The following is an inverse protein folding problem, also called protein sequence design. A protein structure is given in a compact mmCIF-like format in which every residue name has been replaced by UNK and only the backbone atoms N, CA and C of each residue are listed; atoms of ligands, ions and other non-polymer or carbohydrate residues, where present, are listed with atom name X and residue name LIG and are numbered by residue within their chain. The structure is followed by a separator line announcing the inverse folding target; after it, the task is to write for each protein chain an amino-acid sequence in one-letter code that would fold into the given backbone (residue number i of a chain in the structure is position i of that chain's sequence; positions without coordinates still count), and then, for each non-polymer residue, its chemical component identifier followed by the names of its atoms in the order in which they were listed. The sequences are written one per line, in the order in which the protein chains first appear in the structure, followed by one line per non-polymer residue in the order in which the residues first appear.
data_IF_949437997528
#
_entry.id   IF_949437997528
#
_cell.length_a   1.000
_cell.length_b   1.000
_cell.length_c   1.000
_cell.angle_alpha   90.00
_cell.angle_beta   90.00
_cell.angle_gamma   90.00
#
_symmetry.space_group_name_H-M   'P 1'
#
loop_
_entity.id
_entity.type
_entity.pdbx_description
1 polymer ?
#
# COMPACT_ATOMS: atom_id res chain seq x y z
N UNK A 1 12.46 17.48 36.93
CA UNK A 1 13.46 16.73 37.17
C UNK A 1 13.50 15.10 37.33
N UNK A 2 13.60 14.03 36.10
CA UNK A 2 13.11 12.55 35.96
C UNK A 2 14.25 12.19 37.40
N UNK A 3 13.37 10.83 38.03
CA UNK A 3 14.13 10.60 39.10
C UNK A 3 14.82 9.78 38.77
N UNK A 4 15.75 9.35 39.78
CA UNK A 4 16.75 8.19 39.47
C UNK A 4 16.33 7.37 38.99
N UNK A 5 15.54 6.45 39.45
CA UNK A 5 14.22 5.77 38.61
C UNK A 5 14.06 5.46 37.63
N UNK A 6 13.16 6.48 37.05
CA UNK A 6 12.76 6.65 35.65
C UNK A 6 13.94 6.87 35.07
N UNK A 7 15.24 7.51 34.90
CA UNK A 7 16.67 7.43 34.04
C UNK A 7 16.69 6.49 34.17
N UNK A 8 16.86 5.31 35.38
CA UNK A 8 17.60 3.83 34.72
C UNK A 8 16.68 2.74 34.42
N UNK A 9 15.11 2.57 34.33
CA UNK A 9 14.21 1.95 33.49
C UNK A 9 14.31 2.77 31.95
N UNK A 10 14.72 4.24 31.64
CA UNK A 10 14.66 4.23 30.05
C UNK A 10 16.01 3.98 29.94
N UNK A 11 17.54 3.86 30.69
CA UNK A 11 18.78 2.94 29.88
C UNK A 11 18.63 1.51 29.94
N UNK A 12 17.82 1.15 30.24
CA UNK A 12 17.78 -0.71 30.72
C UNK A 12 16.89 -0.62 29.51
N UNK A 13 15.81 -0.03 29.18
CA UNK A 13 14.90 -0.48 28.37
C UNK A 13 15.98 0.10 27.02
N UNK A 14 16.58 1.14 26.41
CA UNK A 14 17.45 1.46 25.40
C UNK A 14 18.52 -0.12 25.23
N UNK A 15 19.20 -0.27 26.12
CA UNK A 15 20.00 -1.29 26.06
C UNK A 15 19.38 -2.64 25.82
N UNK A 16 18.41 -2.67 26.23
CA UNK A 16 17.96 -4.00 26.08
C UNK A 16 17.07 -4.41 24.40
N UNK A 17 16.70 -3.23 23.89
CA UNK A 17 16.36 -2.90 22.37
C UNK A 17 17.34 -3.24 21.73
N UNK A 18 18.80 -1.92 21.81
CA UNK A 18 19.92 -2.32 21.60
C UNK A 18 20.14 -3.37 21.03
N UNK A 19 20.87 -4.33 22.43
CA UNK A 19 21.10 -6.00 22.44
C UNK A 19 20.52 -6.60 21.85
N UNK A 20 19.40 -6.92 21.58
CA UNK A 20 18.14 -7.16 20.86
C UNK A 20 18.16 -6.72 19.25
N UNK A 21 19.03 -5.71 18.86
CA UNK A 21 18.97 -5.60 17.76
C UNK A 21 17.81 -4.71 17.26
N UNK A 22 16.34 -4.63 17.58
CA UNK A 22 15.63 -3.82 18.15
C UNK A 22 15.79 -2.03 17.46
N UNK A 23 16.93 -1.85 17.93
CA UNK A 23 17.50 -0.55 18.18
C UNK A 23 18.48 0.01 17.66
N UNK A 24 18.34 0.79 16.71
CA UNK A 24 20.07 1.09 15.99
C UNK A 24 20.31 2.33 16.41
N UNK A 25 19.57 3.01 16.83
CA UNK A 25 20.04 4.55 17.06
C UNK A 25 19.15 5.06 18.08
N UNK A 26 19.23 6.15 18.69
CA UNK A 26 18.13 6.89 19.61
C UNK A 26 18.58 8.19 19.60
N UNK A 27 17.46 9.68 19.59
CA UNK A 27 17.80 10.83 19.44
C UNK A 27 16.98 11.42 20.60
N UNK A 28 17.13 12.43 21.34
CA UNK A 28 15.98 13.30 21.59
C UNK A 28 16.27 14.60 21.33
N UNK A 29 15.21 15.38 20.75
CA UNK A 29 15.36 16.69 20.47
C UNK A 29 14.54 17.96 20.83
N UNK A 30 14.86 19.02 20.83
CA UNK A 30 14.18 20.26 21.55
C UNK A 30 14.16 19.70 23.10
N UNK A 31 15.51 18.94 24.16
CA UNK A 31 15.26 18.92 25.26
C UNK A 31 15.96 19.85 25.58
N UNK A 32 15.23 20.07 26.95
CA UNK A 32 15.71 20.59 28.34
C UNK A 32 17.04 20.60 28.02
N UNK A 33 17.92 21.59 28.55
CA UNK A 33 19.41 21.88 28.76
C UNK A 33 19.52 19.92 29.76
N UNK A 34 19.06 20.07 31.17
CA UNK A 34 19.22 18.72 32.08
C UNK A 34 18.95 17.56 31.60
N UNK A 35 17.71 17.41 30.70
CA UNK A 35 17.93 16.37 29.43
C UNK A 35 19.22 16.34 28.18
N UNK A 36 19.69 17.08 27.76
CA UNK A 36 20.90 16.86 27.03
C UNK A 36 22.48 16.39 27.62
N UNK A 37 22.24 17.36 28.71
CA UNK A 37 24.01 17.01 29.81
C UNK A 37 23.17 15.59 30.13
N UNK A 38 22.21 15.11 30.61
CA UNK A 38 21.80 13.35 30.69
C UNK A 38 22.27 12.25 29.79
N UNK A 39 21.66 12.54 28.44
CA UNK A 39 22.19 11.35 27.72
C UNK A 39 23.54 11.68 27.15
N UNK A 40 23.97 12.95 27.32
CA UNK A 40 25.82 13.29 26.90
C UNK A 40 26.53 12.15 27.50
N UNK A 41 25.87 12.50 29.19
CA UNK A 41 27.10 11.43 30.39
C UNK A 41 26.34 10.51 30.09
N UNK A 42 25.03 9.98 29.94
CA UNK A 42 24.92 8.52 29.92
C UNK A 42 25.29 8.04 28.55
N UNK A 43 25.21 8.04 27.68
CA UNK A 43 25.99 7.51 26.50
C UNK A 43 26.79 7.35 26.12
N UNK A 44 28.38 8.52 27.10
CA UNK A 44 29.60 8.22 27.83
C UNK A 44 30.21 6.70 28.69
N UNK A 45 29.38 6.37 29.72
CA UNK A 45 29.19 5.85 30.77
C UNK A 45 28.99 4.54 30.48
N UNK A 46 27.99 4.64 29.67
CA UNK A 46 27.22 3.05 29.38
C UNK A 46 27.46 2.34 27.98
N UNK A 47 28.76 3.31 27.16
CA UNK A 47 29.17 2.42 25.77
C UNK A 47 28.38 1.96 25.36
N UNK A 48 27.02 2.89 24.40
CA UNK A 48 26.05 2.43 23.66
C UNK A 48 26.61 1.94 23.08
N UNK A 49 26.30 0.26 22.58
CA UNK A 49 26.69 -0.35 20.97
C UNK A 49 26.15 0.65 19.79
N UNK A 50 24.86 1.03 20.16
CA UNK A 50 24.18 2.45 19.08
C UNK A 50 24.35 3.90 19.49
N UNK A 51 24.46 4.83 18.46
CA UNK A 51 24.53 6.04 18.65
C UNK A 51 23.33 6.66 19.03
N UNK A 52 23.40 7.43 19.87
CA UNK A 52 22.47 8.29 21.18
C UNK A 52 22.85 9.28 21.50
N UNK A 53 22.11 10.33 21.30
CA UNK A 53 22.61 11.58 21.10
C UNK A 53 21.47 12.44 21.65
N UNK A 54 21.27 13.97 21.91
CA UNK A 54 20.43 14.98 22.35
C UNK A 54 20.86 16.09 21.26
N UNK A 55 20.14 16.01 20.07
CA UNK A 55 20.21 17.16 19.28
C UNK A 55 19.15 18.35 19.14
N UNK A 56 19.60 19.85 18.01
CA UNK A 56 18.80 20.48 18.43
C UNK A 56 17.10 20.90 18.44
N UNK A 57 17.14 19.52 17.10
CA UNK A 57 15.63 20.08 16.76
C UNK A 57 15.25 18.71 15.85
N UNK A 58 14.39 18.37 15.39
CA UNK A 58 13.57 17.12 14.98
C UNK A 58 13.75 16.74 13.51
N UNK A 59 14.37 18.32 12.43
CA UNK A 59 15.36 17.65 12.04
C UNK A 59 16.28 16.80 11.62
N UNK A 60 17.04 17.27 12.56
CA UNK A 60 18.71 16.91 13.08
C UNK A 60 18.43 15.31 13.31
N UNK A 61 17.33 15.38 14.35
CA UNK A 61 17.09 13.79 15.28
C UNK A 61 16.85 13.17 13.08
N UNK A 62 15.97 13.25 12.91
CA UNK A 62 15.41 12.12 11.69
C UNK A 62 16.30 12.44 10.64
N UNK A 63 17.24 13.25 10.03
CA UNK A 63 18.32 12.94 9.49
C UNK A 63 19.75 12.05 9.77
N UNK A 64 20.01 12.12 10.96
CA UNK A 64 20.57 11.06 11.93
C UNK A 64 20.25 10.00 11.95
N UNK A 65 18.63 9.91 11.79
CA UNK A 65 17.96 8.49 12.00
C UNK A 65 18.10 7.79 10.95
N UNK A 66 17.72 9.08 9.95
CA UNK A 66 17.67 8.19 8.43
C UNK A 66 19.03 7.73 7.87
N UNK A 67 20.04 8.53 8.46
CA UNK A 67 21.74 7.51 7.88
C UNK A 67 21.85 6.64 8.59
N UNK A 68 21.94 6.54 9.96
CA UNK A 68 22.23 5.51 10.46
C UNK A 68 21.40 4.30 10.09
N UNK A 69 20.09 4.19 9.84
CA UNK A 69 19.18 3.25 9.18
C UNK A 69 20.22 3.33 7.30
N UNK A 70 20.53 4.04 6.74
CA UNK A 70 20.86 3.54 5.22
C UNK A 70 22.31 2.66 5.65
N UNK A 71 23.82 3.31 6.98
CA UNK A 71 24.53 2.53 7.04
C UNK A 71 24.17 1.00 7.45
N UNK A 72 23.23 0.69 8.02
CA UNK A 72 22.62 -0.60 8.19
C UNK A 72 21.91 -0.81 7.55
N UNK A 73 22.16 -1.10 6.37
CA UNK A 73 21.64 -1.64 4.97
C UNK A 73 20.58 -1.75 4.70
N UNK A 74 19.62 -0.81 5.65
CA UNK A 74 17.72 -0.20 5.51
C UNK A 74 17.74 0.48 4.93
N UNK A 75 16.95 0.68 4.16
CA UNK A 75 15.82 1.89 3.12
C UNK A 75 15.14 1.99 4.08
N UNK A 76 15.23 3.77 4.62
CA UNK A 76 13.80 4.21 5.33
C UNK A 76 12.67 4.45 4.52
N UNK A 77 11.63 3.79 5.10
CA UNK A 77 10.56 3.46 4.07
C UNK A 77 10.13 2.56 3.37
N UNK A 78 11.44 1.35 3.41
CA UNK A 78 11.09 0.53 2.61
C UNK A 78 10.02 -0.31 4.23
N UNK A 79 8.69 -0.05 3.94
CA UNK A 79 7.61 -1.14 4.86
C UNK A 79 7.73 -2.21 3.89
N UNK A 80 8.42 -3.46 5.02
CA UNK A 80 8.13 -5.01 4.90
C UNK A 80 7.06 -5.36 5.02
N UNK A 81 5.89 -5.57 3.96
CA UNK A 81 4.96 -6.01 4.42
C UNK A 81 5.14 -7.63 4.12
N UNK A 82 4.10 -8.20 5.28
CA UNK A 82 4.48 -9.65 4.87
C UNK A 82 3.49 -10.19 3.48
N UNK A 83 4.59 -10.67 2.93
CA UNK A 83 4.34 -11.52 1.70
C UNK A 83 4.04 -13.05 1.76
N UNK A 84 3.02 -14.12 1.11
CA UNK A 84 2.55 -15.20 1.38
C UNK A 84 1.86 -15.48 -0.09
N UNK A 85 2.94 -16.68 -0.68
CA UNK A 85 2.48 -17.04 -2.24
C UNK A 85 2.22 -18.86 -2.00
N UNK A 86 1.99 -19.45 -2.84
CA UNK A 86 2.03 -20.87 -2.97
C UNK A 86 2.56 -21.12 -4.45
N UNK A 87 3.10 -22.61 -4.38
CA UNK A 87 3.21 -22.89 -6.00
C UNK A 87 2.22 -22.80 -6.87
N UNK A 88 1.09 -23.42 -6.41
CA UNK A 88 -0.05 -23.71 -7.30
C UNK A 88 -1.16 -22.28 -6.99
N UNK A 89 -0.40 -21.38 -6.82
CA UNK A 89 -0.96 -19.77 -7.06
C UNK A 89 -0.96 -18.99 -8.29
N UNK A 90 0.02 -20.08 -9.12
CA UNK A 90 1.12 -19.66 -10.26
C UNK A 90 0.20 -20.77 -11.27
N UNK A 91 -0.22 -20.23 -12.37
CA UNK A 91 -0.53 -20.68 -13.93
C UNK A 91 0.30 -20.13 -14.81
N UNK A 92 1.13 -21.10 -15.92
CA UNK A 92 1.42 -20.73 -17.12
C UNK A 92 0.97 -21.43 -17.98
N UNK A 93 0.98 -20.62 -18.81
CA UNK A 93 0.27 -21.35 -20.11
C UNK A 93 0.91 -20.37 -21.12
N UNK A 94 0.72 -21.16 -22.85
CA UNK A 94 1.90 -20.92 -23.39
C UNK A 94 2.39 -19.26 -23.96
N UNK A 95 1.57 -18.38 -23.93
CA UNK A 95 2.16 -16.88 -23.91
C UNK A 95 1.16 -15.97 -23.03
N UNK A 96 0.85 -16.59 -21.47
CA UNK A 96 0.55 -15.71 -20.83
C UNK A 96 0.84 -16.41 -19.31
N UNK A 97 1.24 -15.89 -18.47
CA UNK A 97 1.14 -16.56 -16.89
C UNK A 97 0.58 -15.40 -15.99
N UNK A 98 0.30 -15.76 -14.91
CA UNK A 98 -0.42 -15.28 -14.26
C UNK A 98 0.22 -15.64 -12.27
N UNK A 99 0.65 -14.98 -11.10
CA UNK A 99 1.12 -15.37 -10.07
C UNK A 99 0.33 -14.44 -9.02
N UNK A 100 -0.69 -15.32 -8.19
CA UNK A 100 -0.62 -14.12 -7.04
C UNK A 100 -0.19 -14.73 -5.86
N UNK A 101 -0.24 -13.02 -5.07
CA UNK A 101 0.47 -13.01 -3.85
C UNK A 101 -0.48 -12.47 -2.82
N UNK A 102 -0.51 -12.98 -1.81
CA UNK A 102 -0.64 -12.06 -0.54
C UNK A 102 -0.50 -11.02 0.21
N UNK A 103 -0.20 -10.05 0.05
CA UNK A 103 0.64 -8.92 1.06
C UNK A 103 -0.35 -8.56 2.09
N UNK A 104 0.33 -8.82 3.18
CA UNK A 104 -0.60 -8.35 4.60
C UNK A 104 -1.47 -9.37 4.71
N UNK A 105 -2.68 -8.95 5.12
CA UNK A 105 -3.56 -9.89 5.45
C UNK A 105 -5.31 -9.80 4.88
N UNK A 106 -5.11 -8.58 3.76
CA UNK A 106 -6.10 -8.23 2.91
C UNK A 106 -5.92 -7.52 1.43
N UNK A 107 -4.24 -7.68 1.17
CA UNK A 107 -4.42 -7.27 -0.15
C UNK A 107 -4.11 -8.50 -1.36
N UNK A 108 -5.13 -8.37 -2.11
CA UNK A 108 -4.32 -9.72 -3.37
C UNK A 108 -3.33 -9.17 -4.75
N UNK A 109 -1.92 -9.40 -4.48
CA UNK A 109 -1.19 -8.47 -5.50
C UNK A 109 -1.37 -9.69 -6.49
N UNK A 110 -1.77 -9.19 -8.05
CA UNK A 110 -1.57 -10.20 -9.22
C UNK A 110 -0.96 -9.43 -9.88
N UNK A 111 0.62 -10.51 -10.52
CA UNK A 111 1.52 -10.08 -11.55
C UNK A 111 1.01 -10.95 -12.43
N UNK A 112 0.73 -10.42 -13.88
CA UNK A 112 0.77 -10.68 -14.88
C UNK A 112 1.75 -10.43 -16.26
N UNK A 113 1.90 -11.44 -16.90
CA UNK A 113 2.44 -11.45 -18.24
C UNK A 113 2.40 -12.50 -18.98
N UNK A 114 2.55 -11.52 -19.86
CA UNK A 114 2.13 -12.04 -21.61
C UNK A 114 1.11 -11.53 -22.23
N UNK A 115 0.32 -12.41 -22.79
CA UNK A 115 -0.79 -11.99 -24.02
C UNK A 115 -2.56 -12.44 -22.91
N UNK A 116 -3.09 -11.72 -22.71
CA UNK A 116 -4.33 -12.48 -22.40
C UNK A 116 -5.36 -12.67 -23.46
N UNK A 117 -5.51 -13.63 -23.51
CA UNK A 117 -6.43 -14.18 -24.71
C UNK A 117 -7.78 -15.04 -24.00
N UNK A 118 -8.84 -14.85 -24.91
CA UNK A 118 -10.31 -15.45 -24.18
C UNK A 118 -10.09 -16.89 -23.62
N UNK A 119 -9.91 -18.18 -24.26
CA UNK A 119 -9.29 -18.73 -23.78
C UNK A 119 -8.84 -19.18 -22.19
N UNK A 120 -7.88 -17.69 -21.63
CA UNK A 120 -7.12 -18.16 -20.32
C UNK A 120 -8.19 -17.58 -19.28
N UNK A 121 -9.53 -16.69 -19.77
CA UNK A 121 -10.04 -15.70 -18.69
C UNK A 121 -10.94 -16.62 -17.47
N UNK A 122 -11.41 -17.55 -18.01
CA UNK A 122 -11.82 -18.72 -16.95
C UNK A 122 -11.13 -19.23 -16.07
N UNK A 123 -9.75 -19.57 -16.49
CA UNK A 123 -8.44 -20.31 -15.31
C UNK A 123 -8.20 -19.49 -14.76
N UNK A 124 -8.13 -18.22 -15.51
CA UNK A 124 -7.53 -16.87 -14.20
C UNK A 124 -8.80 -16.64 -13.30
N UNK A 125 -10.19 -16.99 -13.13
CA UNK A 125 -11.07 -16.57 -12.73
C UNK A 125 -10.77 -18.38 -11.59
N UNK A 126 -10.65 -19.36 -11.82
CA UNK A 126 -11.06 -20.26 -11.05
C UNK A 126 -9.98 -20.05 -10.12
N UNK A 127 -8.95 -19.55 -10.57
CA UNK A 127 -7.60 -19.60 -9.60
C UNK A 127 -7.35 -18.33 -8.96
N UNK A 128 -8.07 -17.35 -9.27
CA UNK A 128 -8.61 -15.70 -8.35
C UNK A 128 -9.59 -16.48 -7.33
N UNK A 129 -10.44 -17.33 -7.46
CA UNK A 129 -11.53 -17.61 -6.47
C UNK A 129 -10.89 -18.66 -5.54
N UNK A 130 -10.31 -19.57 -5.68
CA UNK A 130 -8.87 -20.15 -5.08
C UNK A 130 -8.05 -19.65 -4.20
N UNK A 131 -7.33 -18.92 -5.00
CA UNK A 131 -6.81 -18.12 -3.75
C UNK A 131 -7.41 -17.02 -2.92
N UNK A 132 -8.44 -16.59 -3.35
CA UNK A 132 -9.28 -16.23 -1.95
C UNK A 132 -9.51 -16.90 -1.14
N UNK A 133 -10.17 -17.77 -1.24
CA UNK A 133 -10.38 -18.77 -0.48
C UNK A 133 -9.27 -19.14 0.54
N UNK A 134 -8.43 -19.39 -0.02
CA UNK A 134 -7.14 -20.42 0.62
C UNK A 134 -6.34 -19.22 1.59
N UNK A 135 -6.33 -17.88 0.99
CA UNK A 135 -6.17 -16.53 2.10
C UNK A 135 -6.97 -16.24 2.77
N UNK A 136 -8.17 -16.89 2.94
CA UNK A 136 -9.31 -16.46 4.13
C UNK A 136 -10.13 -14.83 3.77
N UNK A 137 -9.42 -14.43 2.65
CA UNK A 137 -10.16 -13.38 2.07
C UNK A 137 -11.93 -13.47 2.01
N UNK A 138 -12.68 -14.63 1.79
CA UNK A 138 -13.78 -15.21 1.14
C UNK A 138 -14.41 -15.09 2.38
N UNK A 139 -14.02 -15.70 3.58
CA UNK A 139 -14.01 -15.33 5.06
C UNK A 139 -14.38 -14.25 5.68
N UNK A 140 -13.16 -13.16 5.17
CA UNK A 140 -12.71 -12.11 5.65
C UNK A 140 -13.99 -11.02 5.05
N UNK A 141 -14.67 -11.84 3.87
CA UNK A 141 -15.64 -11.15 3.03
C UNK A 141 -15.53 -9.77 2.32
N UNK A 142 -14.08 -9.65 2.11
CA UNK A 142 -13.63 -8.06 1.53
C UNK A 142 -11.89 -8.23 1.17
N UNK A 143 -11.58 -7.63 0.09
CA UNK A 143 -10.19 -7.93 0.05
C UNK A 143 -9.34 -5.98 -0.95
N UNK A 144 -8.69 -6.18 -0.74
CA UNK A 144 -8.07 -4.61 -1.61
C UNK A 144 -6.99 -5.58 -3.23
N UNK A 145 -6.61 -5.12 -3.87
CA UNK A 145 -6.14 -5.42 -4.92
C UNK A 145 -5.32 -4.93 -5.80
N UNK A 146 -3.72 -5.13 -5.86
CA UNK A 146 -2.86 -4.54 -6.43
C UNK A 146 -2.43 -5.22 -8.04
N UNK A 147 -2.15 -4.26 -8.87
CA UNK A 147 -1.88 -5.58 -10.28
C UNK A 147 -1.00 -4.46 -10.93
N UNK A 148 0.52 -5.66 -10.69
CA UNK A 148 0.64 -5.40 -11.83
C UNK A 148 1.03 -6.04 -13.30
N UNK A 149 1.16 -4.96 -14.03
CA UNK A 149 0.83 -5.43 -15.76
C UNK A 149 2.45 -4.76 -16.51
N UNK A 150 3.41 -4.64 -15.97
CA UNK A 150 4.72 -4.33 -16.28
C UNK A 150 5.14 -5.19 -17.70
N UNK A 151 5.08 -6.70 -17.34
CA UNK A 151 5.35 -7.54 -18.12
C UNK A 151 4.08 -7.92 -19.06
N UNK A 152 2.81 -7.48 -19.26
CA UNK A 152 1.86 -7.91 -19.64
C UNK A 152 1.75 -7.29 -20.98
N UNK A 153 1.76 -7.76 -22.08
CA UNK A 153 1.76 -7.02 -23.30
C UNK A 153 0.50 -6.73 -23.75
N UNK A 154 -0.63 -7.53 -24.47
CA UNK A 154 -1.81 -6.93 -24.78
C UNK A 154 -2.58 -8.03 -24.31
N UNK A 155 -4.14 -7.62 -24.60
CA UNK A 155 -5.30 -8.50 -24.61
C UNK A 155 -6.17 -8.23 -25.57
N UNK A 156 -7.14 -8.99 -25.90
CA UNK A 156 -7.63 -8.60 -26.94
C UNK A 156 -9.38 -8.08 -26.36
N UNK A 157 -10.27 -7.72 -27.65
CA UNK A 157 -11.17 -6.71 -26.82
C UNK A 157 -12.20 -7.83 -25.95
N UNK A 158 -12.61 -9.00 -26.39
CA UNK A 158 -13.37 -10.25 -26.09
C UNK A 158 -12.89 -10.65 -24.98
N UNK A 159 -11.35 -10.73 -24.63
CA UNK A 159 -10.85 -11.61 -23.39
C UNK A 159 -10.85 -10.09 -22.39
N UNK A 160 -10.95 -9.11 -22.72
CA UNK A 160 -11.29 -7.92 -21.48
C UNK A 160 -12.80 -7.65 -21.48
N UNK A 161 -13.41 -8.10 -21.91
CA UNK A 161 -14.67 -8.29 -21.95
C UNK A 161 -14.81 -9.21 -20.63
N UNK A 162 -14.51 -10.30 -21.21
CA UNK A 162 -15.22 -11.75 -20.59
C UNK A 162 -14.54 -11.24 -19.26
N UNK A 163 -13.35 -11.02 -18.92
CA UNK A 163 -12.86 -10.34 -17.85
C UNK A 163 -13.05 -9.33 -17.04
N UNK A 164 -14.01 -8.54 -17.37
CA UNK A 164 -15.11 -7.01 -16.89
C UNK A 164 -15.89 -7.99 -16.53
N UNK A 165 -16.66 -8.52 -17.02
CA UNK A 165 -17.95 -9.31 -16.47
C UNK A 165 -17.67 -10.60 -15.39
N UNK A 166 -16.34 -11.58 -15.43
CA UNK A 166 -15.72 -12.22 -14.63
C UNK A 166 -15.71 -11.63 -13.06
N UNK A 167 -15.49 -9.89 -13.25
CA UNK A 167 -15.11 -9.06 -12.35
C UNK A 167 -16.07 -9.13 -11.50
N UNK A 168 -17.22 -8.47 -12.28
CA UNK A 168 -18.75 -7.85 -11.74
C UNK A 168 -19.20 -9.57 -10.86
N UNK A 169 -19.14 -10.34 -11.45
CA UNK A 169 -19.36 -12.13 -10.66
C UNK A 169 -18.70 -12.38 -9.83
N UNK A 170 -17.29 -11.95 -9.71
CA UNK A 170 -16.55 -12.68 -8.44
C UNK A 170 -17.03 -11.16 -7.47
N UNK A 171 -16.79 -10.09 -7.79
CA UNK A 171 -17.14 -8.95 -6.86
C UNK A 171 -18.65 -9.22 -6.18
N UNK A 172 -19.42 -9.62 -6.67
CA UNK A 172 -20.89 -10.14 -6.34
C UNK A 172 -20.91 -11.13 -5.07
N UNK A 173 -19.16 -11.48 -4.70
CA UNK A 173 -19.17 -12.49 -3.86
C UNK A 173 -18.21 -12.53 -2.45
N UNK A 174 -17.38 -11.72 -3.32
CA UNK A 174 -16.11 -11.02 -2.92
C UNK A 174 -15.60 -9.94 -2.92
N UNK A 175 -16.44 -8.73 -2.15
CA UNK A 175 -16.21 -7.51 -2.34
C UNK A 175 -14.94 -7.09 -2.54
N UNK A 176 -13.90 -6.57 -3.96
CA UNK A 176 -12.92 -5.80 -4.11
C UNK A 176 -13.29 -4.67 -3.57
N UNK A 177 -12.79 -4.06 -2.58
CA UNK A 177 -13.10 -2.53 -1.99
C UNK A 177 -12.10 -1.19 -2.69
N UNK A 178 -10.87 -1.96 -3.38
CA UNK A 178 -10.44 -0.51 -3.74
C UNK A 178 -9.27 -1.41 -4.81
N UNK A 179 -8.80 -1.08 -5.98
CA UNK A 179 -7.65 -1.83 -6.85
C UNK A 179 -6.63 -0.72 -7.51
N UNK A 180 -5.17 -1.01 -7.27
CA UNK A 180 -4.24 -0.32 -7.49
C UNK A 180 -3.68 -0.56 -9.33
N UNK A 181 -3.14 -0.27 -10.08
CA UNK A 181 -2.46 -0.57 -11.48
C UNK A 181 -1.11 0.17 -11.34
N UNK A 182 0.05 -0.88 -11.66
CA UNK A 182 1.12 -0.31 -12.43
C UNK A 182 1.70 -1.08 -12.97
N UNK A 183 2.54 -0.36 -13.83
CA UNK A 183 3.32 -1.16 -14.64
C UNK A 183 2.62 -1.01 -16.31
N UNK A 184 1.87 0.15 -16.33
CA UNK A 184 1.05 0.20 -17.53
C UNK A 184 2.02 0.92 -18.85
N UNK A 185 1.97 0.31 -20.13
CA UNK A 185 2.48 1.18 -21.31
C UNK A 185 1.59 2.17 -21.53
N UNK A 186 1.70 2.82 -22.38
CA UNK A 186 1.16 3.75 -23.07
C UNK A 186 -0.51 3.28 -23.83
N UNK A 187 -0.28 2.35 -24.47
CA UNK A 187 -1.56 1.63 -24.97
C UNK A 187 -2.80 1.21 -23.57
N UNK A 188 -1.98 0.34 -22.91
CA UNK A 188 -2.92 -0.37 -21.86
C UNK A 188 -3.26 0.81 -20.59
N UNK A 189 -2.56 2.27 -20.59
CA UNK A 189 -2.82 3.11 -20.19
C UNK A 189 -4.48 3.59 -20.04
N UNK A 190 -4.51 3.89 -22.05
CA UNK A 190 -5.84 4.47 -22.19
C UNK A 190 -6.74 3.47 -22.36
N UNK A 191 -6.71 2.03 -22.18
CA UNK A 191 -7.19 1.15 -22.22
C UNK A 191 -7.91 1.33 -20.90
N UNK A 192 -7.01 1.30 -19.67
CA UNK A 192 -7.26 1.74 -18.31
C UNK A 192 -8.61 2.59 -18.28
N UNK A 193 -7.99 3.91 -18.95
CA UNK A 193 -8.92 4.51 -18.86
C UNK A 193 -10.05 4.49 -19.24
N UNK A 194 -10.61 3.53 -20.47
CA UNK A 194 -11.77 4.02 -21.29
C UNK A 194 -12.53 3.09 -20.45
N UNK A 195 -11.66 1.45 -20.00
CA UNK A 195 -12.46 0.66 -19.15
C UNK A 195 -12.90 0.99 -18.19
N UNK A 196 -12.68 1.77 -16.73
CA UNK A 196 -12.82 2.25 -15.75
C UNK A 196 -13.95 2.39 -15.33
N UNK A 197 -14.76 2.95 -16.12
CA UNK A 197 -16.60 3.19 -15.69
C UNK A 197 -17.18 1.48 -15.77
N UNK A 198 -16.45 0.42 -16.66
CA UNK A 198 -17.09 -0.52 -16.58
C UNK A 198 -16.78 -1.78 -15.56
N UNK A 199 -16.02 -1.28 -14.52
CA UNK A 199 -15.37 -1.93 -13.89
C UNK A 199 -15.86 -1.96 -12.40
N UNK A 200 -16.62 -3.22 -11.51
CA UNK A 200 -18.07 -3.02 -10.19
C UNK A 200 -16.35 -2.42 -9.03
N UNK A 201 -15.52 -1.83 -9.34
CA UNK A 201 -14.72 -1.69 -7.95
C UNK A 201 -13.73 -0.36 -8.80
N UNK A 202 -13.46 0.51 -7.70
CA UNK A 202 -12.97 2.06 -8.21
C UNK A 202 -11.43 1.16 -8.07
N UNK A 203 -10.78 2.18 -9.37
CA UNK A 203 -9.44 1.98 -10.01
C UNK A 203 -9.13 3.04 -9.68
N UNK A 204 -7.53 2.58 -9.57
CA UNK A 204 -6.44 4.14 -10.04
C UNK A 204 -5.09 3.51 -10.35
N UNK A 205 -4.33 4.51 -10.70
CA UNK A 205 -2.92 3.81 -11.14
C UNK A 205 -2.11 3.86 -10.13
N UNK A 206 -0.62 3.59 -10.20
CA UNK A 206 0.60 3.90 -9.09
C UNK A 206 1.55 3.77 -10.28
N UNK A 207 3.16 4.12 -9.64
CA UNK A 207 3.94 4.44 -10.64
C UNK A 207 4.67 2.76 -10.35
N UNK A 208 4.94 1.82 -9.26
CA UNK A 208 5.31 0.81 -9.19
C UNK A 208 4.49 0.71 -7.57
N UNK A 209 5.09 -0.64 -7.24
CA UNK A 209 4.37 -1.35 -6.13
C UNK A 209 4.12 -0.43 -4.73
N UNK A 210 5.50 -0.11 -4.35
CA UNK A 210 5.81 1.06 -3.19
C UNK A 210 4.54 1.92 -3.03
N UNK A 211 4.34 2.88 -4.23
CA UNK A 211 3.21 4.01 -4.60
C UNK A 211 1.58 3.14 -4.44
N UNK A 212 1.64 1.93 -4.94
CA UNK A 212 0.26 1.06 -4.96
C UNK A 212 0.17 1.19 -3.70
N UNK A 213 1.09 0.05 -2.67
CA UNK A 213 0.66 0.25 -0.92
C UNK A 213 0.54 1.54 -0.50
N UNK A 214 0.76 2.21 -0.45
CA UNK A 214 0.60 3.74 0.11
C UNK A 214 -0.39 4.31 -0.11
N UNK A 215 -1.06 4.11 -1.70
CA UNK A 215 -2.00 4.47 -1.57
C UNK A 215 -3.70 3.25 -1.06
N UNK A 216 -3.19 1.88 -1.34
CA UNK A 216 -4.13 1.05 -0.40
C UNK A 216 -4.43 1.71 1.08
N UNK A 217 -2.95 2.02 1.62
CA UNK A 217 -3.39 2.24 2.83
C UNK A 217 -4.03 3.65 3.69
N UNK A 218 -3.67 4.36 2.37
CA UNK A 218 -4.52 5.85 2.47
C UNK A 218 -6.08 5.30 2.44
N UNK A 219 -6.33 4.94 1.50
CA UNK A 219 -7.93 4.40 1.58
C UNK A 219 -8.23 3.55 2.66
N UNK A 220 -7.85 2.81 3.03
CA UNK A 220 -8.03 1.89 4.35
C UNK A 220 -8.41 2.74 5.48
N UNK A 221 -7.21 4.09 5.51
CA UNK A 221 -7.30 4.72 6.90
C UNK A 221 -8.83 5.85 6.45
N UNK A 222 -8.89 5.83 5.47
CA UNK A 222 -10.48 7.19 5.33
C UNK A 222 -11.20 6.19 5.44
N UNK A 223 -11.69 5.16 5.21
CA UNK A 223 -12.78 3.96 5.45
C UNK A 223 -12.86 4.37 7.23
N UNK A 224 -12.09 4.23 8.09
CA UNK A 224 -11.38 4.27 9.64
C UNK A 224 -12.01 5.19 10.15
N UNK A 225 -11.79 6.50 9.21
CA UNK A 225 -12.23 8.12 10.47
C UNK A 225 -13.41 7.95 9.88
N UNK A 226 -14.28 8.38 11.39
CA UNK A 226 -15.95 8.66 11.91
C UNK A 226 -16.14 9.64 10.51
N UNK A 227 -16.76 9.96 9.75
CA UNK A 227 -17.61 10.53 8.67
C UNK A 227 -18.05 11.82 10.33
N UNK A 228 -17.51 12.91 10.20
CA UNK A 228 -18.03 13.76 10.88
C UNK A 228 -18.87 14.30 9.68
N UNK A 229 -19.98 14.19 9.81
CA UNK A 229 -20.65 14.78 9.07
C UNK A 229 -21.00 16.66 9.21
N UNK A 230 -20.00 17.32 8.51
CA UNK A 230 -20.23 18.23 8.37
C UNK A 230 -21.68 18.88 7.58
N UNK A 231 -22.74 19.02 8.06
CA UNK A 231 -23.98 19.76 7.81
C UNK A 231 -23.28 20.91 7.15
N UNK A 232 -23.08 20.71 5.88
CA UNK A 232 -22.87 21.82 5.22
C UNK A 232 -23.90 22.07 4.64
N UNK A 233 -24.58 23.68 4.15
CA UNK A 233 -26.14 23.79 3.51
C UNK A 233 -25.54 23.47 1.87
N UNK A 234 -26.62 23.26 1.35
CA UNK A 234 -26.42 23.08 -0.39
C UNK A 234 -26.94 24.62 -1.13
N UNK A 235 -25.42 24.61 -1.91
CA UNK A 235 -25.49 25.78 -3.04
C UNK A 235 -27.00 25.52 -3.91
N UNK A 236 -27.78 26.24 -4.40
CA UNK A 236 -28.97 26.14 -4.84
C UNK A 236 -28.74 25.54 -6.68
N UNK A 237 -29.56 24.69 -6.56
CA UNK A 237 -29.79 24.16 -8.10
C UNK A 237 -29.49 24.91 -9.22
N UNK A 238 -28.67 25.53 -10.36
CA UNK A 238 -29.11 25.66 -11.25
C UNK A 238 -29.68 25.17 -12.19
N UNK A 239 -31.00 25.15 -12.75
CA UNK A 239 -31.74 24.79 -13.56
C UNK A 239 -31.67 25.98 -14.73
N UNK A 240 -30.80 25.06 -16.01
CA UNK A 240 -30.57 25.16 -17.31
C UNK A 240 -31.73 24.96 -18.15
N UNK A 241 -32.03 26.22 -19.19
CA UNK A 241 -33.05 26.48 -19.67
C UNK A 241 -32.74 25.56 -21.37
N UNK A 242 -33.81 24.78 -22.27
CA UNK A 242 -33.67 24.15 -23.29
C UNK A 242 -32.65 24.87 -24.60
N UNK A 243 -32.81 26.37 -24.32
CA UNK A 243 -32.01 26.82 -25.39
C UNK A 243 -30.69 26.62 -24.68
N UNK A 244 -29.57 26.21 -23.83
CA UNK A 244 -28.42 26.50 -23.54
C UNK A 244 -28.31 24.69 -24.59
N UNK A 245 -29.06 24.17 -24.61
CA UNK A 245 -28.55 22.86 -25.26
C UNK A 245 -27.89 22.70 -26.64
N UNK A 246 -28.70 23.70 -27.31
CA UNK A 246 -28.18 23.62 -28.76
C UNK A 246 -27.17 23.95 -29.54
N UNK A 247 -26.06 24.37 -28.57
CA UNK A 247 -24.62 24.45 -29.42
C UNK A 247 -23.86 23.84 -29.36
N UNK A 248 -23.88 22.54 -28.76
CA UNK A 248 -22.89 21.72 -29.21
C UNK A 248 -23.51 20.45 -30.48
N UNK A 249 -24.05 20.74 -31.21
CA UNK A 249 -24.50 19.89 -32.44
C UNK A 249 -24.48 20.23 -33.64
N UNK A 250 -23.07 20.81 -33.75
CA UNK A 250 -22.42 20.97 -35.51
C UNK A 250 -20.56 20.39 -34.81
#
# INVERSE_FOLDING_TARGET
KPSKESRMMLTDLLLKETNEGNLLGFWVFNAPLYIRLMFSVGARIHKSSVPVAAVKDYKTAVENAVDVLKHSGLTPGARRYKRFTKDDWTIELENYGIRFELIGSDIIYTIAHGSLKEAYVEKFFKLHEKVLGEAGLTAKGYYYRIINWEKLEKSTWKARKMYIDGLKDLNKRVPCKFSVLFGLNKFMSTIVGISRQFVPVPITTARNLEKALAIIEREKNKETEPKITKKGKKPPEKTYTEEQIGKYSE
#
